data_IF_579485242761
#
_entry.id   IF_579485242761
#
_cell.length_a   1.000
_cell.length_b   1.000
_cell.length_c   1.000
_cell.angle_alpha   90.00
_cell.angle_beta   90.00
_cell.angle_gamma   90.00
#
_symmetry.space_group_name_H-M   'P 1'
#
loop_
_entity.id
_entity.type
_entity.pdbx_description
1 polymer ?
#
# COMPACT_ATOMS: atom_id res chain seq x y z
N UNK A 1 6.05 -7.96 -8.01
CA UNK A 1 6.69 -7.15 -7.86
C UNK A 1 6.54 -5.61 -6.87
N UNK A 2 7.13 -5.45 -5.82
CA UNK A 2 7.26 -4.41 -4.83
C UNK A 2 7.90 -3.08 -4.89
N UNK A 3 7.34 -1.97 -4.62
CA UNK A 3 8.21 -0.71 -4.76
C UNK A 3 9.24 -0.61 -4.12
N UNK A 4 9.63 -1.15 -3.29
CA UNK A 4 11.24 -1.41 -2.92
C UNK A 4 12.20 -1.32 -4.01
N UNK A 5 11.75 -1.92 -5.39
CA UNK A 5 12.45 -1.73 -6.64
C UNK A 5 12.95 -0.64 -6.92
N UNK A 6 12.45 0.70 -6.74
CA UNK A 6 12.88 2.07 -7.30
C UNK A 6 13.89 2.73 -6.27
N UNK A 7 13.31 2.36 -4.72
CA UNK A 7 14.57 2.81 -3.60
C UNK A 7 15.55 2.15 -3.69
N UNK A 8 15.86 0.85 -4.37
CA UNK A 8 16.60 -0.44 -3.96
C UNK A 8 17.63 0.10 -5.39
N UNK A 9 17.16 1.27 -6.22
CA UNK A 9 18.16 1.72 -7.23
C UNK A 9 19.04 3.02 -6.60
N UNK A 10 18.20 3.54 -5.73
CA UNK A 10 18.88 4.28 -4.52
C UNK A 10 19.74 4.37 -3.63
N UNK A 11 18.85 3.68 -2.89
CA UNK A 11 20.08 2.52 -1.98
C UNK A 11 19.79 1.33 -1.94
N UNK A 12 20.63 0.43 -2.47
CA UNK A 12 20.62 -1.23 -2.28
C UNK A 12 21.04 -1.76 -1.42
N UNK A 13 20.68 -3.20 -1.18
CA UNK A 13 20.96 -3.72 -0.17
C UNK A 13 19.87 -3.91 1.42
N UNK A 14 19.02 -3.40 1.65
CA UNK A 14 18.01 -3.46 2.23
C UNK A 14 16.95 -4.28 1.71
N UNK A 15 16.18 -5.46 2.77
CA UNK A 15 14.92 -6.03 2.56
C UNK A 15 13.63 -5.03 2.42
N UNK A 16 13.00 -6.13 1.37
CA UNK A 16 10.80 -4.86 1.64
C UNK A 16 10.71 -4.16 2.60
N UNK A 17 10.96 -5.10 4.48
CA UNK A 17 10.31 -4.45 5.02
C UNK A 17 10.89 -3.40 5.56
N UNK A 18 12.62 -3.15 5.51
CA UNK A 18 13.39 -2.03 6.24
C UNK A 18 13.06 -0.91 5.55
N UNK A 19 12.58 -0.91 4.23
CA UNK A 19 12.51 0.71 3.54
C UNK A 19 11.05 0.94 3.87
N UNK A 20 10.05 0.31 4.68
CA UNK A 20 8.80 0.73 4.62
C UNK A 20 8.94 0.88 6.84
N UNK A 21 10.17 0.86 7.11
CA UNK A 21 10.02 0.75 8.54
C UNK A 21 9.52 -0.05 9.68
N UNK A 22 9.53 -1.24 8.84
CA UNK A 22 8.72 -2.73 9.74
C UNK A 22 9.25 -3.60 9.98
N UNK A 23 9.33 -4.04 11.05
CA UNK A 23 9.81 -5.72 11.30
C UNK A 23 9.30 -6.82 10.18
N UNK A 24 9.99 -7.96 10.76
CA UNK A 24 9.57 -8.63 9.20
C UNK A 24 8.63 -9.52 9.43
N UNK A 25 7.94 -10.09 11.32
CA UNK A 25 7.13 -10.29 11.24
C UNK A 25 5.80 -9.33 11.03
N UNK A 26 6.15 -8.35 11.37
CA UNK A 26 4.81 -6.96 10.88
C UNK A 26 4.91 -7.22 9.58
N UNK A 27 5.41 -6.81 8.84
CA UNK A 27 5.45 -6.78 7.35
C UNK A 27 4.94 -8.54 6.81
N UNK A 28 5.27 -9.89 7.30
CA UNK A 28 4.53 -10.97 7.19
C UNK A 28 3.08 -11.06 7.37
N UNK A 29 2.83 -10.27 8.27
CA UNK A 29 1.33 -10.02 8.69
C UNK A 29 0.39 -9.08 8.10
N UNK A 30 1.04 -8.01 7.27
CA UNK A 30 0.51 -7.09 6.40
C UNK A 30 -0.08 -7.85 4.87
N UNK A 31 1.52 -8.74 4.73
CA UNK A 31 1.53 -9.90 3.55
C UNK A 31 0.22 -10.71 3.23
N UNK A 32 -0.01 -11.23 4.89
CA UNK A 32 -1.33 -12.04 5.30
C UNK A 32 -2.01 -11.55 4.81
N UNK A 33 -2.59 -10.19 5.07
CA UNK A 33 -3.71 -9.35 4.90
C UNK A 33 -3.84 -8.77 3.66
N UNK A 34 -3.03 -8.60 2.69
CA UNK A 34 -2.95 -7.69 1.78
C UNK A 34 -4.31 -8.18 0.92
N UNK A 35 -4.88 -9.48 0.35
CA UNK A 35 -6.43 -9.36 -0.44
C UNK A 35 -7.38 -8.98 0.14
N UNK A 36 -7.29 -9.30 1.53
CA UNK A 36 -8.13 -8.06 2.57
C UNK A 36 -8.18 -6.79 2.55
N UNK A 37 -7.05 -6.30 2.84
CA UNK A 37 -6.90 -5.37 2.73
C UNK A 37 -7.32 -4.35 1.25
N UNK A 38 -6.38 -5.14 0.48
CA UNK A 38 -7.14 -4.80 -1.11
C UNK A 38 -8.50 -4.41 -1.49
N UNK A 39 -9.34 -5.52 -1.25
CA UNK A 39 -10.78 -5.30 -1.13
C UNK A 39 -11.75 -4.11 -0.63
N UNK A 40 -11.22 -3.89 0.65
CA UNK A 40 -11.59 -3.18 2.00
C UNK A 40 -11.14 -1.52 0.97
N UNK A 41 -9.87 -1.74 0.35
CA UNK A 41 -9.91 -0.24 0.15
C UNK A 41 -10.47 0.03 -1.05
N UNK A 42 -11.11 -0.40 -2.25
CA UNK A 42 -12.05 0.04 -3.20
C UNK A 42 -12.97 0.68 -2.23
N UNK A 43 -14.08 -0.21 -1.69
CA UNK A 43 -14.78 0.24 -1.09
C UNK A 43 -14.54 1.28 0.17
N UNK A 44 -13.52 1.68 1.04
CA UNK A 44 -13.00 2.69 1.33
C UNK A 44 -12.94 4.04 0.94
N UNK A 45 -12.18 3.65 -0.11
CA UNK A 45 -11.68 4.89 -1.09
C UNK A 45 -12.70 5.93 -1.56
N UNK A 46 -13.69 4.85 -2.06
CA UNK A 46 -14.80 5.61 -2.90
C UNK A 46 -16.04 6.11 -1.94
N UNK A 47 -15.94 5.71 -0.59
CA UNK A 47 -16.89 6.11 0.82
C UNK A 47 -16.09 7.25 1.47
N UNK A 48 -15.84 7.18 1.92
CA UNK A 48 -14.62 8.29 3.45
C UNK A 48 -13.33 9.10 2.86
N UNK A 49 -13.04 9.24 1.93
CA UNK A 49 -11.75 10.12 1.18
C UNK A 49 -10.64 10.01 2.43
N UNK A 50 -9.89 11.32 2.51
CA UNK A 50 -8.72 11.34 2.91
C UNK A 50 -8.27 10.69 4.56
N UNK A 51 -9.39 10.61 5.26
CA UNK A 51 -9.70 10.53 7.01
C UNK A 51 -9.07 9.63 7.18
N UNK A 52 -9.94 8.33 5.73
CA UNK A 52 -9.61 6.87 6.32
C UNK A 52 -8.19 6.78 5.57
N UNK A 53 -7.34 7.36 4.89
CA UNK A 53 -5.76 7.03 4.33
C UNK A 53 -4.96 7.13 5.94
N UNK A 54 -5.20 8.40 6.77
CA UNK A 54 -4.66 8.84 7.69
C UNK A 54 -4.82 8.04 9.20
N UNK A 55 -5.80 7.44 9.20
CA UNK A 55 -5.94 5.92 9.68
C UNK A 55 -5.33 5.08 9.91
N UNK A 56 -4.59 4.26 9.17
CA UNK A 56 -3.97 3.79 8.74
C UNK A 56 -2.29 4.19 8.50
N UNK A 57 -2.00 5.37 8.18
CA UNK A 57 -0.25 5.81 8.15
C UNK A 57 0.08 6.18 9.71
N UNK A 58 -0.91 6.87 10.73
CA UNK A 58 -0.31 6.41 11.88
C UNK A 58 -0.46 5.91 12.82
N UNK A 59 0.74 5.79 13.64
CA UNK A 59 0.31 4.69 15.11
C UNK A 59 -0.30 5.43 16.51
N UNK A 60 -0.30 4.50 17.30
CA UNK A 60 -0.99 5.12 18.54
C UNK A 60 -2.79 5.00 18.70
N UNK A 61 -3.23 3.94 17.85
CA UNK A 61 -4.63 3.73 17.97
C UNK A 61 -5.00 2.42 18.04
N UNK A 62 -5.98 2.23 19.08
CA UNK A 62 -6.19 1.14 19.95
C UNK A 62 -6.73 -0.35 18.55
N UNK A 63 -6.57 -1.55 19.63
CA UNK A 63 -6.78 -2.61 18.15
C UNK A 63 -8.25 -2.61 18.04
N UNK A 64 -9.14 -1.70 18.47
CA UNK A 64 -10.69 -1.75 18.54
C UNK A 64 -11.11 -0.35 17.47
N UNK A 65 -10.09 0.44 17.40
CA UNK A 65 -9.78 1.64 16.71
C UNK A 65 -9.48 1.01 15.31
N UNK A 66 -8.92 -0.26 15.03
CA UNK A 66 -8.29 -0.75 14.14
C UNK A 66 -9.18 -1.76 13.70
N UNK A 67 -10.23 -2.44 14.34
CA UNK A 67 -11.12 -3.24 14.15
C UNK A 67 -11.75 -2.80 12.77
N UNK A 68 -11.91 -3.79 11.37
CA UNK A 68 -12.26 -3.28 9.96
C UNK A 68 -12.45 -5.05 9.87
N UNK A 69 -14.01 -5.16 9.13
CA UNK A 69 -14.63 -6.16 8.24
C UNK A 69 -14.62 -7.54 9.19
N UNK A 70 -13.83 -7.55 10.94
CA UNK A 70 -13.80 -8.70 11.58
C UNK A 70 -12.30 -8.75 11.69
N UNK A 71 -11.61 -8.04 10.84
CA UNK A 71 -9.67 -8.29 11.23
C UNK A 71 -9.24 -7.31 11.75
N UNK A 72 -8.13 -7.39 12.50
CA UNK A 72 -7.43 -6.05 13.25
C UNK A 72 -6.20 -5.87 12.45
N UNK A 73 -6.48 -4.65 11.78
CA UNK A 73 -5.04 -3.74 10.55
C UNK A 73 -4.54 -3.97 11.15
N UNK A 74 -3.19 -3.94 11.32
CA UNK A 74 -1.77 -3.48 11.56
C UNK A 74 -1.57 -2.03 12.01
N UNK A 75 -0.80 -1.58 12.92
CA UNK A 75 -0.62 0.03 12.97
C UNK A 75 0.03 0.22 11.72
N UNK A 76 -0.05 1.74 11.70
CA UNK A 76 1.17 1.84 9.97
C UNK A 76 1.34 0.89 8.74
N UNK A 77 -0.03 0.57 8.84
CA UNK A 77 -0.10 -0.58 7.62
C UNK A 77 -0.53 0.40 6.41
N UNK A 78 -0.88 1.78 6.62
CA UNK A 78 -0.97 2.71 5.31
C UNK A 78 0.07 2.63 4.41
N UNK A 79 1.33 2.79 5.15
CA UNK A 79 2.79 2.79 4.65
C UNK A 79 3.03 1.60 3.50
N UNK A 80 2.25 0.63 4.01
CA UNK A 80 2.50 -0.91 3.02
C UNK A 80 1.06 -1.09 1.92
N UNK A 81 -0.30 -0.46 2.28
CA UNK A 81 -1.45 -0.15 1.41
C UNK A 81 -0.64 0.94 0.21
N UNK A 82 -0.12 2.13 0.47
CA UNK A 82 0.03 3.18 -0.17
C UNK A 82 1.03 2.59 -1.36
N UNK A 83 1.80 2.50 -0.48
CA UNK A 83 2.94 1.87 -1.28
C UNK A 83 2.25 0.62 -2.95
N UNK A 84 1.34 -0.30 -2.50
CA UNK A 84 1.56 -1.20 -3.43
C UNK A 84 0.30 -0.35 -4.22
N UNK A 85 -0.51 0.19 -4.45
CA UNK A 85 -1.74 1.30 -4.84
C UNK A 85 -0.42 2.07 -5.71
N UNK A 86 0.31 2.92 -5.46
CA UNK A 86 1.41 3.59 -6.56
C UNK A 86 2.21 2.45 -7.51
N UNK A 87 2.34 1.27 -7.14
CA UNK A 87 3.56 0.31 -7.46
C UNK A 87 3.57 0.46 -8.80
N UNK A 88 2.29 -0.13 -9.44
CA UNK A 88 2.04 -0.31 -10.85
C UNK A 88 2.60 0.88 -11.67
N UNK A 89 1.99 2.14 -11.25
CA UNK A 89 2.12 3.30 -11.68
C UNK A 89 3.75 3.82 -11.92
N UNK A 90 4.28 3.41 -10.93
CA UNK A 90 5.87 4.66 -10.86
C UNK A 90 6.24 3.19 -11.78
N UNK A 91 6.31 1.97 -11.60
CA UNK A 91 7.19 1.06 -12.20
C UNK A 91 7.17 1.66 -13.99
N UNK A 92 5.36 1.91 -14.49
CA UNK A 92 5.41 1.79 -15.61
C UNK A 92 6.00 2.92 -16.35
N UNK A 93 5.48 4.23 -15.13
CA UNK A 93 5.63 6.11 -16.04
C UNK A 93 6.54 5.89 -15.20
N UNK A 94 7.67 5.58 -14.68
CA UNK A 94 8.51 6.65 -13.20
C UNK A 94 8.34 7.26 -12.36
N UNK A 95 9.10 7.83 -11.19
CA UNK A 95 8.57 8.65 -10.33
C UNK A 95 8.15 10.34 -10.80
N UNK A 96 9.08 10.81 -11.60
CA UNK A 96 8.55 12.00 -12.10
C UNK A 96 7.35 12.67 -12.54
N UNK A 97 6.48 11.47 -13.30
CA UNK A 97 5.21 11.46 -14.04
C UNK A 97 4.51 10.68 -12.95
N UNK A 98 4.78 9.75 -12.46
CA UNK A 98 3.83 9.06 -11.36
C UNK A 98 3.43 10.00 -10.06
N UNK A 99 4.33 11.31 -9.76
CA UNK A 99 4.00 12.03 -9.00
C UNK A 99 3.03 13.21 -9.52
N UNK A 100 2.30 13.33 -10.67
CA UNK A 100 1.48 14.68 -10.67
C UNK A 100 -0.03 13.43 -11.72
N UNK A 101 0.12 12.27 -10.96
CA UNK A 101 -1.30 11.09 -11.69
C UNK A 101 -2.04 11.33 -10.64
N UNK A 102 -2.83 11.56 -10.73
CA UNK A 102 -4.77 11.55 -10.49
C UNK A 102 -4.87 10.18 -9.79
N UNK A 103 -5.43 9.88 -8.65
CA UNK A 103 -5.98 8.19 -7.86
C UNK A 103 -6.15 7.06 -9.07
N UNK A 104 -7.10 7.99 -9.91
CA UNK A 104 -8.26 7.20 -11.29
C UNK A 104 -6.96 6.56 -12.13
N UNK A 105 -5.61 7.44 -12.81
CA UNK A 105 -4.56 6.62 -13.39
C UNK A 105 -3.62 5.29 -12.45
N UNK A 106 -3.77 6.43 -11.47
CA UNK A 106 -2.76 4.89 -10.66
C UNK A 106 -4.14 3.62 -10.36
N UNK A 107 -5.36 3.96 -10.32
CA UNK A 107 -6.33 2.49 -10.59
C UNK A 107 -6.21 1.85 -12.05
N UNK A 108 -6.51 2.70 -12.84
CA UNK A 108 -6.43 2.05 -14.28
C UNK A 108 -4.78 1.52 -14.27
N UNK A 109 -4.20 2.04 -13.79
CA UNK A 109 -2.33 1.40 -14.29
C UNK A 109 -2.48 0.26 -13.43
N UNK A 110 -2.82 0.18 -12.19
CA UNK A 110 -3.06 -1.19 -11.21
C UNK A 110 -3.50 -2.44 -11.72
N UNK A 111 -5.03 -2.07 -12.61
CA UNK A 111 -6.54 -2.92 -13.10
C UNK A 111 -5.49 -3.47 -14.27
N UNK A 112 -4.88 -2.82 -15.45
CA UNK A 112 -4.15 -3.43 -16.51
C UNK A 112 -2.64 -4.07 -15.65
N UNK A 113 -2.25 -3.77 -14.56
CA UNK A 113 -1.00 -4.68 -14.62
C UNK A 113 -1.24 -5.90 -14.12
N UNK A 114 -2.71 -6.08 -13.36
CA UNK A 114 -3.28 -7.46 -12.40
C UNK A 114 -3.86 -7.99 -14.05
N UNK A 115 -4.16 -7.65 -14.81
CA UNK A 115 -4.73 -8.23 -16.03
C UNK A 115 -3.53 -9.49 -16.80
N UNK A 116 -2.06 -8.46 -16.76
CA UNK A 116 -0.91 -8.94 -17.40
C UNK A 116 -0.53 -9.93 -16.33
N UNK A 117 -0.85 -9.90 -15.15
CA UNK A 117 -0.40 -11.49 -14.37
C UNK A 117 -1.27 -12.42 -14.12
N UNK A 118 -2.41 -12.42 -14.94
CA UNK A 118 -3.23 -13.36 -15.05
C UNK A 118 -2.76 -13.98 -15.98
#
# INVERSE_FOLDING_TARGET
MTIGRQARKVAPGFEPWEYLGYTRRQYRRLRELEAFLTQYLETELDHTGLGYRLRYLSGGMSATQRLVGGKVIPERSGYYIGNRMVEAIVTEWGIARALRASAAECHDVDIRAADRTA
#
